data_IF_136076443244
#
_entry.id   IF_136076443244
#
_cell.length_a   1.000
_cell.length_b   1.000
_cell.length_c   1.000
_cell.angle_alpha   90.00
_cell.angle_beta   90.00
_cell.angle_gamma   90.00
#
_symmetry.space_group_name_H-M   'P 1'
#
loop_
_entity.id
_entity.type
_entity.pdbx_description
1 polymer ?
#
# COMPACT_ATOMS: atom_id res chain seq x y z
N UNK A 1 -3.81 -1.73 9.65
CA UNK A 1 -3.98 -0.99 8.12
C UNK A 1 -5.06 -0.57 7.84
N UNK A 2 -5.25 0.34 6.78
CA UNK A 2 -6.18 0.14 6.32
C UNK A 2 -6.53 0.65 4.31
N UNK A 3 -7.30 0.39 3.56
CA UNK A 3 -7.35 0.59 2.61
C UNK A 3 -8.69 1.12 1.81
N UNK A 4 -8.29 2.33 0.79
CA UNK A 4 -9.76 2.69 0.03
C UNK A 4 -9.57 2.57 -1.40
N UNK A 5 -10.62 2.45 -2.43
CA UNK A 5 -11.17 2.11 -3.54
C UNK A 5 -11.60 3.02 -4.31
N UNK A 6 -11.34 3.60 -5.10
CA UNK A 6 -12.32 3.95 -6.10
C UNK A 6 -12.45 3.60 -7.69
N UNK A 7 -13.89 3.27 -7.70
CA UNK A 7 -14.39 2.79 -8.93
C UNK A 7 -15.23 3.32 -9.99
N UNK A 8 -15.40 3.80 -10.99
CA UNK A 8 -15.71 4.27 -11.67
C UNK A 8 -15.62 3.85 -13.45
N UNK A 9 -16.73 3.89 -13.93
CA UNK A 9 -16.73 3.12 -15.32
C UNK A 9 -16.87 1.78 -15.50
N UNK A 10 -16.91 0.91 -14.77
CA UNK A 10 -15.78 0.04 -14.10
C UNK A 10 -14.74 -0.52 -13.65
N UNK A 11 -13.79 0.85 -14.16
CA UNK A 11 -12.55 0.24 -13.70
C UNK A 11 -12.43 0.76 -12.26
N UNK A 12 -11.10 -0.09 -11.82
CA UNK A 12 -10.00 0.51 -10.17
C UNK A 12 -9.71 2.02 -10.76
N UNK A 13 -10.23 3.75 -10.59
CA UNK A 13 -9.55 4.63 -11.36
C UNK A 13 -8.77 5.27 -10.13
N UNK A 14 -9.18 4.84 -8.45
CA UNK A 14 -8.18 4.68 -7.50
C UNK A 14 -8.03 4.22 -6.35
N UNK A 15 -6.98 4.13 -6.20
CA UNK A 15 -6.47 2.96 -4.56
C UNK A 15 -5.84 3.45 -3.61
N UNK A 16 -6.03 3.71 -2.48
CA UNK A 16 -4.50 3.85 -1.90
C UNK A 16 -5.19 2.83 -0.48
N UNK A 17 -3.69 2.52 0.04
CA UNK A 17 -3.14 1.30 1.13
C UNK A 17 -2.54 1.84 1.79
N UNK A 18 -3.01 2.68 3.32
CA UNK A 18 -1.98 2.98 4.46
C UNK A 18 -1.74 1.74 5.73
N UNK A 19 -0.64 1.76 5.92
CA UNK A 19 -0.16 0.61 6.84
C UNK A 19 0.66 1.44 8.28
N UNK A 20 0.35 1.01 9.56
CA UNK A 20 0.77 1.54 10.23
C UNK A 20 2.26 1.21 10.39
N UNK A 21 3.33 2.10 10.92
CA UNK A 21 4.45 1.44 10.66
C UNK A 21 4.99 1.15 12.17
N UNK A 22 4.36 1.57 13.02
CA UNK A 22 4.91 1.36 14.60
C UNK A 22 3.88 -0.13 14.90
N UNK A 23 2.93 -0.67 13.86
CA UNK A 23 2.55 -1.90 14.22
C UNK A 23 3.12 -3.20 13.59
N UNK A 24 4.29 -2.37 12.71
CA UNK A 24 5.49 -3.61 12.25
C UNK A 24 6.00 -4.57 13.36
N UNK A 25 5.89 -5.93 13.03
CA UNK A 25 6.43 -6.70 13.95
C UNK A 25 6.55 -7.82 13.37
N UNK A 26 7.75 -8.87 13.67
CA UNK A 26 8.30 -9.88 13.32
C UNK A 26 8.40 -10.77 14.28
N UNK A 27 8.82 -11.75 13.74
CA UNK A 27 9.45 -13.17 15.11
C UNK A 27 10.66 -12.08 16.05
N UNK A 28 11.32 -11.39 15.81
CA UNK A 28 12.61 -10.88 16.55
C UNK A 28 12.18 -9.08 16.82
N UNK A 29 11.74 -8.94 18.32
CA UNK A 29 11.23 -7.69 18.71
C UNK A 29 12.68 -6.83 18.63
N UNK A 30 13.95 -7.10 18.89
CA UNK A 30 14.67 -5.96 19.01
C UNK A 30 14.94 -5.63 17.37
N UNK A 31 14.89 -6.61 16.33
CA UNK A 31 14.73 -5.76 15.13
C UNK A 31 13.91 -5.16 14.92
N UNK A 32 12.41 -5.36 15.15
CA UNK A 32 11.07 -4.58 15.24
C UNK A 32 11.52 -3.31 15.88
N UNK A 33 11.89 -3.49 16.76
CA UNK A 33 12.10 -1.70 17.45
C UNK A 33 13.39 -1.06 16.72
N UNK A 34 14.03 -1.39 16.28
CA UNK A 34 15.15 -0.93 15.48
C UNK A 34 14.90 -0.52 14.20
N UNK A 35 13.47 -1.03 13.54
CA UNK A 35 13.30 -1.02 12.35
C UNK A 35 11.98 0.28 12.72
N UNK A 36 11.35 0.55 13.62
CA UNK A 36 10.19 1.29 13.95
C UNK A 36 10.96 2.48 14.42
N UNK A 37 11.94 2.49 15.08
CA UNK A 37 12.88 3.61 15.61
C UNK A 37 13.77 4.19 14.42
N UNK A 38 14.45 3.53 14.52
CA UNK A 38 15.71 4.28 13.88
C UNK A 38 15.86 4.42 12.12
N UNK A 39 14.99 3.52 11.46
CA UNK A 39 15.31 3.54 10.18
C UNK A 39 13.79 3.83 9.58
N UNK A 40 12.84 3.61 10.17
CA UNK A 40 11.39 4.80 9.63
C UNK A 40 11.30 5.73 10.24
N UNK A 41 11.89 6.07 11.41
CA UNK A 41 11.62 7.07 12.71
C UNK A 41 9.81 7.03 12.79
N UNK A 42 9.09 5.77 13.30
CA UNK A 42 7.22 5.31 13.37
C UNK A 42 7.10 6.72 14.06
N UNK A 43 7.52 7.36 15.19
CA UNK A 43 6.83 8.66 16.04
C UNK A 43 6.90 9.75 15.19
N UNK A 44 7.74 9.94 14.09
CA UNK A 44 7.78 11.44 12.62
C UNK A 44 6.60 10.40 11.87
N UNK A 45 7.03 9.81 11.23
CA UNK A 45 5.98 9.04 10.15
C UNK A 45 5.68 7.79 10.68
N UNK A 46 3.94 7.96 11.21
CA UNK A 46 3.55 6.89 12.03
C UNK A 46 2.72 5.54 10.50
N UNK A 47 2.98 6.11 9.19
CA UNK A 47 2.38 5.31 8.36
C UNK A 47 2.96 5.54 6.99
N UNK A 48 3.25 4.31 6.26
CA UNK A 48 3.45 4.12 4.89
C UNK A 48 2.23 4.21 4.08
N UNK A 49 2.59 4.51 3.13
CA UNK A 49 1.30 4.62 2.00
C UNK A 49 1.64 4.26 1.11
N UNK A 50 0.85 3.23 0.09
CA UNK A 50 0.63 2.84 -1.34
C UNK A 50 -0.31 3.75 -1.85
N UNK A 51 -0.41 4.04 -3.06
CA UNK A 51 -1.03 5.22 -4.02
C UNK A 51 -1.28 4.34 -5.45
N UNK A 52 -2.16 4.31 -6.18
CA UNK A 52 -2.55 3.59 -7.33
C UNK A 52 -2.05 4.97 -8.26
N UNK A 53 -1.67 4.69 -9.27
CA UNK A 53 -0.95 5.92 -10.15
C UNK A 53 -1.78 5.53 -11.71
N UNK A 54 -2.26 4.28 -12.11
CA UNK A 54 -2.94 4.05 -13.21
C UNK A 54 -3.56 3.40 -13.12
N UNK A 55 -5.13 3.74 -12.98
CA UNK A 55 -6.34 2.64 -13.00
C UNK A 55 -5.65 1.36 -13.90
N UNK A 56 -6.33 0.38 -13.15
CA UNK A 56 -6.86 -1.26 -13.44
C UNK A 56 -7.89 -1.11 -14.34
N UNK A 57 -7.53 -1.84 -15.15
CA UNK A 57 -8.26 -1.49 -16.95
C UNK A 57 -9.20 -2.96 -16.30
N UNK A 58 -10.89 -2.87 -16.39
CA UNK A 58 -11.80 -3.91 -15.80
C UNK A 58 -11.58 -4.75 -16.67
N UNK A 59 -11.03 -4.92 -18.12
CA UNK A 59 -10.97 -5.61 -19.15
C UNK A 59 -9.88 -7.22 -18.49
N UNK A 60 -9.20 -6.54 -17.11
CA UNK A 60 -8.20 -7.58 -17.04
C UNK A 60 -9.09 -8.19 -15.36
N UNK A 61 -10.26 -7.79 -15.26
CA UNK A 61 -10.85 -8.15 -13.97
C UNK A 61 -12.02 -9.26 -14.34
N UNK A 62 -12.39 -10.68 -13.58
CA UNK A 62 -13.46 -11.55 -13.96
C UNK A 62 -14.84 -11.31 -13.82
N UNK A 63 -15.52 -11.70 -14.79
CA UNK A 63 -16.43 -10.72 -15.05
C UNK A 63 -17.72 -12.30 -13.76
N UNK A 64 -17.10 -13.00 -13.69
CA UNK A 64 -17.53 -14.10 -12.92
C UNK A 64 -17.88 -14.03 -11.17
N UNK A 65 -17.61 -12.67 -11.03
CA UNK A 65 -17.40 -12.51 -9.69
C UNK A 65 -15.96 -13.05 -8.91
N UNK A 66 -15.29 -14.04 -9.33
CA UNK A 66 -14.22 -14.26 -9.00
C UNK A 66 -13.27 -13.39 -8.58
N UNK A 67 -12.29 -13.40 -7.51
CA UNK A 67 -11.17 -12.71 -6.88
C UNK A 67 -10.22 -13.02 -8.44
N UNK A 68 -9.50 -11.89 -8.84
CA UNK A 68 -8.23 -12.09 -9.46
C UNK A 68 -7.31 -11.17 -8.65
N UNK A 69 -5.90 -11.64 -9.31
CA UNK A 69 -4.75 -11.35 -9.12
C UNK A 69 -4.66 -10.06 -10.37
N UNK A 70 -4.60 -8.47 -9.90
CA UNK A 70 -3.95 -7.63 -10.80
C UNK A 70 -2.57 -6.82 -11.00
N UNK A 71 -2.18 -6.80 -11.89
CA UNK A 71 -0.41 -5.31 -11.54
C UNK A 71 -1.39 -4.13 -10.93
N UNK A 72 -1.02 -3.77 -10.24
CA UNK A 72 -1.70 -2.12 -10.11
C UNK A 72 0.20 -1.63 -9.49
N UNK A 73 0.33 -0.72 -10.70
CA UNK A 73 1.14 0.52 -10.96
C UNK A 73 0.73 1.83 -9.64
N UNK A 74 1.81 2.17 -9.42
CA UNK A 74 1.69 2.99 -7.87
C UNK A 74 2.86 3.75 -7.27
N UNK A 75 2.91 4.41 -6.88
CA UNK A 75 3.97 5.24 -5.91
C UNK A 75 3.32 4.39 -4.26
N UNK A 76 4.95 4.02 -3.36
CA UNK A 76 5.50 3.79 -2.04
C UNK A 76 5.54 4.96 -1.96
N UNK A 77 4.99 5.19 -0.76
CA UNK A 77 5.62 6.32 -0.17
C UNK A 77 6.20 5.85 1.66
N UNK A 78 7.23 5.94 1.84
CA UNK A 78 7.85 5.56 3.27
C UNK A 78 8.80 6.44 3.75
N UNK A 79 8.47 7.01 4.71
CA UNK A 79 8.99 8.11 6.01
C UNK A 79 8.47 9.41 4.55
N UNK A 80 9.57 10.21 3.94
CA UNK A 80 9.71 11.38 3.50
C UNK A 80 9.86 10.74 1.76
N UNK A 81 10.26 9.81 1.34
CA UNK A 81 10.99 9.24 0.47
C UNK A 81 9.46 8.64 -0.53
N UNK A 82 9.12 9.13 -1.48
CA UNK A 82 8.18 8.32 -2.29
C UNK A 82 9.05 7.34 -3.74
N UNK A 83 8.40 6.25 -4.12
CA UNK A 83 9.28 5.70 -5.44
C UNK A 83 8.18 5.10 -6.34
N UNK A 84 8.09 4.81 -7.56
CA UNK A 84 7.19 4.05 -7.92
C UNK A 84 7.40 2.38 -7.68
N UNK A 85 6.31 1.52 -7.97
CA UNK A 85 6.03 0.43 -7.41
C UNK A 85 4.94 0.26 -7.93
N UNK A 86 4.94 -1.63 -8.05
CA UNK A 86 4.21 -2.71 -8.77
C UNK A 86 3.99 -3.85 -8.12
#
# INVERSE_FOLDING_TARGET
MAGTADVSGEKLSGAQVVVQVAAIATDNSRRDGQFRGNVMAADTFPTATFTLTTPVDPASLPTDGTATTVKADGTLTLEDQTRPST
#
